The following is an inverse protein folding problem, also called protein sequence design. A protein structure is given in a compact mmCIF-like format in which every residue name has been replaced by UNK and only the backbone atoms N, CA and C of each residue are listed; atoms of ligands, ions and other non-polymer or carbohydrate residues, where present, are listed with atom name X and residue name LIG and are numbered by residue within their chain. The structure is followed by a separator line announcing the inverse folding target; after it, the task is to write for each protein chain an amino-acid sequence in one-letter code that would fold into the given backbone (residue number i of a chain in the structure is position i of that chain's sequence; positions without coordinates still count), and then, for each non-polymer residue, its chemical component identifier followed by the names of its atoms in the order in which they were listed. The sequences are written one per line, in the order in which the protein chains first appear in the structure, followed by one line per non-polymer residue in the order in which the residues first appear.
data_IF_495831754917
#
_entry.id   IF_495831754917
#
_cell.length_a   1.000
_cell.length_b   1.000
_cell.length_c   1.000
_cell.angle_alpha   90.00
_cell.angle_beta   90.00
_cell.angle_gamma   90.00
#
_symmetry.space_group_name_H-M   'P 1'
#
loop_
_entity.id
_entity.type
_entity.pdbx_description
1 polymer ?
#
# COMPACT_ATOMS: atom_id res chain seq x y z
N UNK A 1 6.88 -8.52 -11.33
CA UNK A 1 6.46 -7.66 -9.86
C UNK A 1 4.87 -7.47 -10.46
N UNK A 2 4.31 -7.88 -9.57
CA UNK A 2 2.94 -7.63 -9.65
C UNK A 2 2.80 -6.38 -9.07
N UNK A 3 2.16 -5.32 -10.05
CA UNK A 3 1.62 -3.27 -10.08
C UNK A 3 0.10 -3.81 -9.85
N UNK A 4 0.19 -2.13 -9.30
CA UNK A 4 -1.49 -2.44 -8.69
C UNK A 4 -1.59 -0.76 -8.12
N UNK A 5 -3.03 -0.53 -7.56
CA UNK A 5 -3.29 0.62 -6.64
C UNK A 5 -3.52 -0.17 -5.22
N UNK A 6 -3.25 1.17 -4.25
CA UNK A 6 -3.64 0.68 -3.06
C UNK A 6 -4.88 0.98 -2.70
N UNK A 7 -5.66 0.37 -2.13
CA UNK A 7 -7.05 0.26 -1.96
C UNK A 7 -7.18 -0.09 -0.30
N UNK A 8 -8.65 0.34 0.18
CA UNK A 8 -8.52 -0.27 1.45
C UNK A 8 -9.66 -1.16 1.41
N UNK A 9 -9.84 -1.80 1.96
CA UNK A 9 -10.54 -3.02 2.16
C UNK A 9 -10.91 -2.94 3.39
N UNK A 10 -12.27 -2.67 3.06
CA UNK A 10 -13.46 -2.69 4.46
C UNK A 10 -13.85 -3.97 5.14
N UNK A 11 -13.61 -4.97 4.73
CA UNK A 11 -13.87 -6.44 5.15
C UNK A 11 -12.65 -6.71 6.62
N UNK A 12 -11.07 -6.69 6.12
CA UNK A 12 -10.16 -6.56 6.64
C UNK A 12 -9.95 -5.86 7.50
N UNK A 13 -10.12 -4.14 7.12
CA UNK A 13 -9.69 -2.69 7.73
C UNK A 13 -8.06 -2.17 7.12
N UNK A 14 -7.50 -3.01 6.12
CA UNK A 14 -6.91 -2.75 5.56
C UNK A 14 -6.56 -2.19 4.22
N UNK A 15 -5.52 -1.60 4.14
CA UNK A 15 -4.90 -1.63 2.45
C UNK A 15 -4.24 -3.06 1.83
N UNK A 16 -4.89 -3.18 0.47
CA UNK A 16 -4.44 -4.28 -0.08
C UNK A 16 -4.04 -3.72 -1.43
N UNK A 17 -3.69 -4.30 -2.42
CA UNK A 17 -3.22 -3.99 -3.90
C UNK A 17 -4.37 -4.47 -4.50
N UNK A 18 -4.50 -4.05 -6.07
CA UNK A 18 -5.77 -3.38 -6.37
C UNK A 18 -5.16 -3.92 -7.62
N UNK A 19 -5.43 -4.81 -9.19
CA UNK A 19 -5.16 -4.39 -10.19
C UNK A 19 -6.30 -4.12 -10.88
N UNK A 20 -7.32 -3.31 -11.55
CA UNK A 20 -8.30 -2.75 -11.41
C UNK A 20 -9.14 -3.08 -10.15
N UNK A 21 -10.60 -3.93 -10.24
CA UNK A 21 -11.15 -4.07 -9.20
C UNK A 21 -10.81 -5.36 -8.33
N UNK A 22 -9.71 -6.09 -8.76
CA UNK A 22 -9.80 -7.82 -8.25
C UNK A 22 -8.09 -7.09 -7.27
N UNK A 23 -8.25 -7.87 -6.47
CA UNK A 23 -7.28 -7.96 -4.90
C UNK A 23 -5.79 -8.86 -5.89
N UNK A 24 -4.86 -8.17 -5.60
CA UNK A 24 -3.48 -8.74 -5.90
C UNK A 24 -3.26 -9.55 -4.60
N UNK A 25 -3.35 -8.36 -3.75
CA UNK A 25 -2.87 -8.45 -1.83
C UNK A 25 -4.76 -8.49 -1.69
N UNK A 26 -5.00 -9.19 -0.75
CA UNK A 26 -6.61 -8.55 -0.32
C UNK A 26 -5.98 -7.31 1.39
N UNK A 27 -4.59 -7.44 1.86
CA UNK A 27 -4.47 -6.85 2.73
C UNK A 27 -3.31 -6.49 3.55
N UNK A 28 -2.62 -5.74 3.46
CA UNK A 28 -0.89 -6.33 4.10
C UNK A 28 -0.60 -5.65 5.66
N UNK A 29 0.10 -6.06 5.83
CA UNK A 29 0.43 -6.32 7.25
C UNK A 29 1.41 -5.25 7.79
N UNK A 30 1.44 -4.69 9.28
CA UNK A 30 2.76 -3.86 9.63
C UNK A 30 4.03 -5.00 9.37
N UNK A 31 4.98 -4.31 8.79
CA UNK A 31 6.47 -4.75 8.40
C UNK A 31 6.30 -5.07 6.96
N UNK A 32 5.26 -5.79 6.25
CA UNK A 32 5.80 -5.90 4.63
C UNK A 32 5.70 -5.00 3.44
N UNK A 33 6.81 -5.21 2.77
CA UNK A 33 7.37 -4.20 1.95
C UNK A 33 7.16 -3.99 0.60
N UNK A 34 6.50 -2.78 0.27
CA UNK A 34 6.38 -2.78 -1.02
C UNK A 34 7.30 -1.42 -1.67
N UNK A 35 6.92 -1.41 -3.06
CA UNK A 35 7.15 -0.36 -3.55
C UNK A 35 5.91 1.17 -3.58
N UNK A 36 6.48 1.77 -3.83
CA UNK A 36 5.50 2.85 -4.66
C UNK A 36 5.85 4.02 -5.54
N UNK A 37 5.06 4.31 -6.22
CA UNK A 37 5.65 5.55 -7.46
C UNK A 37 5.41 7.14 -6.89
N UNK A 38 6.40 7.53 -6.14
CA UNK A 38 6.55 8.69 -5.96
C UNK A 38 7.73 10.02 -7.37
N UNK A 39 6.65 10.98 -7.85
CA UNK A 39 8.08 11.40 -8.41
C UNK A 39 8.30 10.75 -9.87
N UNK A 40 7.49 10.23 -10.21
CA UNK A 40 8.22 8.90 -11.70
C UNK A 40 8.66 8.14 -10.80
N UNK A 41 9.19 7.67 -9.82
CA UNK A 41 10.48 6.45 -8.92
C UNK A 41 9.35 5.77 -8.33
N UNK A 42 10.55 4.30 -8.44
CA UNK A 42 9.58 3.24 -7.30
C UNK A 42 10.45 3.24 -6.07
N UNK A 43 9.94 4.00 -5.46
CA UNK A 43 10.29 3.91 -3.55
C UNK A 43 9.72 2.24 -3.31
N UNK A 44 11.11 2.37 -2.77
CA UNK A 44 11.20 1.04 -1.50
C UNK A 44 10.61 1.32 -0.67
N UNK A 45 9.59 1.25 0.27
CA UNK A 45 8.68 1.76 1.30
C UNK A 45 8.40 0.07 2.29
N UNK A 46 7.52 0.44 3.08
CA UNK A 46 6.76 -0.64 4.53
C UNK A 46 5.63 -0.28 4.45
N UNK A 47 4.51 -0.62 5.18
CA UNK A 47 3.22 -0.76 5.25
C UNK A 47 3.84 -0.47 6.91
N UNK A 48 3.08 0.25 7.37
CA UNK A 48 2.70 0.44 8.65
C UNK A 48 1.93 1.09 9.56
N UNK A 49 1.23 1.02 10.66
CA UNK A 49 0.62 1.79 11.65
C UNK A 49 0.75 2.00 12.52
N UNK A 50 0.02 3.60 12.82
CA UNK A 50 0.56 4.65 13.91
C UNK A 50 -0.43 4.46 15.19
N UNK A 51 -0.13 4.84 16.17
CA UNK A 51 -0.91 4.91 17.34
C UNK A 51 -1.94 5.36 17.35
N UNK A 52 -2.30 6.12 16.48
CA UNK A 52 -3.75 6.81 16.13
C UNK A 52 -4.42 5.36 15.21
N UNK A 53 -3.74 4.76 15.04
CA UNK A 53 -3.96 3.29 13.90
C UNK A 53 -4.55 3.73 12.55
N UNK A 54 -4.03 4.92 11.96
CA UNK A 54 -3.96 5.24 10.55
C UNK A 54 -2.87 4.50 10.12
N UNK A 55 -2.86 3.92 8.45
CA UNK A 55 -2.16 3.51 7.79
C UNK A 55 -0.96 4.22 7.20
N UNK A 56 0.42 4.44 7.08
CA UNK A 56 1.29 4.93 6.66
C UNK A 56 2.04 4.43 5.63
N UNK A 57 3.03 4.47 4.57
CA UNK A 57 4.21 4.16 4.20
C UNK A 57 5.54 4.74 4.38
N UNK A 58 6.45 3.69 4.84
CA UNK A 58 7.72 4.37 5.42
C UNK A 58 8.60 5.11 4.94
N UNK A 59 8.97 6.24 4.97
CA UNK A 59 9.86 7.12 4.20
C UNK A 59 9.45 7.76 2.77
N UNK A 60 7.85 7.70 3.39
CA UNK A 60 7.27 8.54 2.05
C UNK A 60 6.43 9.53 2.49
N UNK A 61 5.32 10.53 2.07
CA UNK A 61 4.84 11.80 2.60
C UNK A 61 3.42 11.04 2.68
N UNK A 62 3.25 9.56 2.84
CA UNK A 62 1.64 9.25 2.83
C UNK A 62 1.40 8.55 4.11
N UNK A 63 0.44 9.02 4.63
CA UNK A 63 -0.41 8.87 5.85
C UNK A 63 -1.81 8.70 5.88
N UNK A 64 -2.84 8.12 6.42
CA UNK A 64 -3.97 7.91 6.67
C UNK A 64 -4.91 7.51 5.13
N UNK A 65 -4.65 8.37 4.26
CA UNK A 65 -5.41 7.92 3.04
C UNK A 65 -4.41 7.42 1.86
N UNK A 66 -4.19 6.28 1.76
CA UNK A 66 -2.94 5.72 0.80
C UNK A 66 -4.10 4.92 -0.28
N UNK A 67 -5.48 5.42 -0.80
CA UNK A 67 -6.51 5.40 -1.97
C UNK A 67 -5.32 5.79 -3.35
N UNK A 68 -5.62 4.73 -4.47
CA UNK A 68 -5.03 5.31 -5.74
C UNK A 68 -3.30 5.40 -5.65
N UNK A 69 -3.12 5.27 -4.47
CA UNK A 69 -1.31 5.30 -4.21
C UNK A 69 -0.91 4.06 -5.23
N UNK A 70 0.10 4.53 -6.64
CA UNK A 70 0.37 3.14 -7.21
C UNK A 70 1.45 2.78 -6.54
N UNK A 71 1.30 0.99 -6.36
CA UNK A 71 2.17 0.72 -5.93
C UNK A 71 2.41 -0.81 -6.82
N UNK A 72 3.43 -1.85 -5.83
CA UNK A 72 3.99 -2.98 -6.74
C UNK A 72 5.06 -3.87 -5.71
N UNK A 73 4.60 -5.20 -5.75
CA UNK A 73 5.30 -6.29 -4.67
C UNK A 73 5.83 -7.15 -6.03
N UNK A 74 6.99 -7.87 -5.39
CA UNK A 74 7.60 -9.16 -6.19
C UNK A 74 6.24 -9.91 -6.46
N UNK A 75 7.19 -10.89 -7.61
CA UNK A 75 5.64 -11.85 -8.03
C UNK A 75 5.31 -13.11 -7.02
#
# INVERSE_FOLDING_TARGET
MREGRLGYNSYNKRYGLLSSDLWIDPGFHCGECLEVLVDDQWVKTRMEMNLAREWYLVGTPYCEDLEYVRARIPE
#
